data_IF_241934824419
#
_entry.id   IF_241934824419
#
_cell.length_a   1.000
_cell.length_b   1.000
_cell.length_c   1.000
_cell.angle_alpha   90.00
_cell.angle_beta   90.00
_cell.angle_gamma   90.00
#
_symmetry.space_group_name_H-M   'P 1'
#
loop_
_entity.id
_entity.type
_entity.pdbx_description
1 polymer ?
#
# COMPACT_ATOMS: atom_id res chain seq x y z
N UNK A 1 -8.22 -1.08 18.56
CA UNK A 1 -9.12 -1.06 18.27
C UNK A 1 -9.27 -3.27 18.62
N UNK A 2 -10.09 -3.44 19.29
CA UNK A 2 -9.80 -4.57 19.08
C UNK A 2 -9.80 -5.62 18.24
N UNK A 3 -9.25 -6.95 18.29
CA UNK A 3 -9.14 -7.69 17.33
C UNK A 3 -10.40 -7.92 16.88
N UNK A 4 -11.47 -8.70 17.12
CA UNK A 4 -12.60 -8.84 17.12
C UNK A 4 -13.83 -7.96 15.93
N UNK A 5 -13.53 -6.57 16.59
CA UNK A 5 -13.56 -5.45 15.20
C UNK A 5 -12.83 -5.19 13.78
N UNK A 6 -11.66 -5.75 14.09
CA UNK A 6 -10.77 -5.87 13.05
C UNK A 6 -11.55 -6.88 12.03
N UNK A 7 -11.89 -8.02 12.58
CA UNK A 7 -12.72 -9.19 12.18
C UNK A 7 -13.48 -8.71 11.23
N UNK A 8 -14.76 -8.22 12.23
CA UNK A 8 -15.34 -7.88 11.43
C UNK A 8 -15.39 -6.46 10.31
N UNK A 9 -14.27 -5.88 10.29
CA UNK A 9 -14.38 -4.78 9.34
C UNK A 9 -13.84 -5.33 8.06
N UNK A 10 -12.98 -6.51 8.31
CA UNK A 10 -12.36 -7.43 7.19
C UNK A 10 -13.77 -7.89 6.44
N UNK A 11 -15.08 -8.99 7.23
CA UNK A 11 -15.77 -8.95 6.36
C UNK A 11 -16.61 -8.79 4.96
N UNK A 12 -16.97 -7.33 5.09
CA UNK A 12 -17.60 -6.68 4.19
C UNK A 12 -16.85 -5.99 3.24
N UNK A 13 -15.47 -5.94 2.68
CA UNK A 13 -15.18 -5.89 1.52
C UNK A 13 -14.75 -7.34 1.25
N UNK A 14 -14.45 -8.37 1.85
CA UNK A 14 -13.80 -9.19 1.58
C UNK A 14 -15.83 -10.43 0.39
N UNK A 15 -16.75 -10.40 1.40
CA UNK A 15 -18.23 -10.24 1.06
C UNK A 15 -18.30 -9.72 -0.42
N UNK A 16 -18.19 -8.52 -0.77
CA UNK A 16 -18.28 -7.78 -1.77
C UNK A 16 -17.32 -8.35 -2.91
N UNK A 17 -15.97 -8.29 -2.46
CA UNK A 17 -15.25 -8.89 -3.72
C UNK A 17 -15.54 -10.41 -3.95
N UNK A 18 -15.55 -11.36 -3.16
CA UNK A 18 -16.36 -12.89 -3.67
C UNK A 18 -17.62 -12.44 -4.33
N UNK A 19 -18.89 -11.65 -4.38
CA UNK A 19 -20.05 -11.52 -4.78
C UNK A 19 -19.88 -10.78 -6.67
N UNK A 20 -18.90 -9.96 -6.53
CA UNK A 20 -18.09 -9.45 -7.66
C UNK A 20 -17.86 -10.57 -8.48
N UNK A 21 -16.42 -11.40 -7.91
CA UNK A 21 -15.88 -12.68 -8.89
C UNK A 21 -17.00 -13.76 -8.76
N UNK A 22 -18.01 -13.91 -8.42
CA UNK A 22 -18.96 -15.28 -8.74
C UNK A 22 -20.20 -14.37 -9.39
N UNK A 23 -20.52 -13.09 -9.52
CA UNK A 23 -21.34 -12.23 -10.79
C UNK A 23 -20.52 -12.24 -11.85
N UNK A 24 -19.45 -11.92 -11.86
CA UNK A 24 -18.74 -12.06 -13.34
C UNK A 24 -18.44 -13.65 -13.70
N UNK A 25 -18.60 -14.65 -13.08
CA UNK A 25 -18.40 -15.96 -13.62
C UNK A 25 -17.16 -16.57 -13.15
N UNK A 26 -16.32 -15.80 -11.95
CA UNK A 26 -15.05 -16.83 -11.80
C UNK A 26 -15.36 -17.09 -10.35
N UNK A 27 -16.62 -17.51 -10.35
CA UNK A 27 -17.08 -18.57 -8.44
C UNK A 27 -15.70 -19.59 -8.14
N UNK A 28 -15.01 -20.07 -9.20
CA UNK A 28 -13.70 -20.72 -8.91
C UNK A 28 -12.74 -19.95 -7.77
N UNK A 29 -12.51 -19.06 -8.46
CA UNK A 29 -11.39 -18.00 -7.88
C UNK A 29 -12.04 -17.74 -6.71
N UNK A 30 -12.98 -17.04 -6.29
CA UNK A 30 -13.90 -16.70 -5.40
C UNK A 30 -13.92 -17.83 -3.96
N UNK A 31 -14.74 -18.77 -4.57
CA UNK A 31 -14.13 -20.43 -3.72
C UNK A 31 -13.03 -20.51 -3.09
N UNK A 32 -11.82 -20.80 -3.61
CA UNK A 32 -10.83 -20.55 -3.46
C UNK A 32 -10.21 -19.21 -2.75
N UNK A 33 -10.52 -17.88 -2.83
CA UNK A 33 -10.46 -16.74 -2.17
C UNK A 33 -10.90 -17.06 -0.74
N UNK A 34 -12.07 -17.60 -0.27
CA UNK A 34 -12.90 -17.77 0.94
C UNK A 34 -12.24 -18.99 1.61
N UNK A 35 -11.47 -19.50 0.65
CA UNK A 35 -10.40 -20.65 1.39
C UNK A 35 -8.93 -20.63 2.02
N UNK A 36 -8.37 -19.23 1.45
CA UNK A 36 -7.30 -18.85 1.59
C UNK A 36 -6.76 -17.84 2.95
N UNK A 37 -7.98 -17.47 2.36
CA UNK A 37 -8.34 -15.82 3.51
C UNK A 37 -7.87 -16.36 4.85
N UNK A 38 -8.71 -17.45 5.63
CA UNK A 38 -8.39 -17.96 7.13
C UNK A 38 -7.04 -18.44 7.38
N UNK A 39 -6.08 -18.78 6.20
CA UNK A 39 -4.68 -19.58 6.11
C UNK A 39 -4.17 -18.26 6.28
N UNK A 40 -4.34 -16.91 5.63
CA UNK A 40 -3.69 -16.06 5.61
C UNK A 40 -3.69 -15.02 7.45
N UNK A 41 -4.75 -15.32 7.67
CA UNK A 41 -5.08 -14.43 8.93
C UNK A 41 -4.30 -14.25 10.01
N UNK A 42 -3.43 -15.56 9.97
CA UNK A 42 -3.05 -15.29 11.56
C UNK A 42 -1.41 -14.80 11.29
N UNK A 43 -1.15 -14.67 10.11
CA UNK A 43 0.36 -13.50 9.64
C UNK A 43 -0.77 -12.35 9.94
N UNK A 44 -1.73 -12.09 9.46
CA UNK A 44 -2.50 -10.32 9.56
C UNK A 44 -2.52 -10.38 11.14
N UNK A 45 -2.53 -11.06 12.15
CA UNK A 45 -2.81 -11.34 13.43
C UNK A 45 -1.36 -10.79 13.87
N UNK A 46 -0.76 -11.14 13.47
CA UNK A 46 0.78 -11.43 14.09
C UNK A 46 1.38 -9.54 13.78
N UNK A 47 1.05 -8.93 12.50
CA UNK A 47 1.21 -7.79 12.27
C UNK A 47 0.50 -6.78 12.27
N UNK A 48 -0.22 -6.98 13.52
CA UNK A 48 -1.51 -6.39 13.20
C UNK A 48 -1.06 -4.61 13.96
N UNK A 49 0.01 -5.08 14.24
CA UNK A 49 0.66 -3.59 15.37
C UNK A 49 1.20 -2.34 14.06
N UNK A 50 1.44 -3.33 12.84
CA UNK A 50 1.80 -2.48 11.83
C UNK A 50 1.26 -2.23 10.63
N UNK A 51 0.19 -2.95 10.76
CA UNK A 51 -1.10 -2.55 9.40
C UNK A 51 -2.13 -3.18 10.19
N UNK A 52 -3.35 -2.76 9.91
CA UNK A 52 -5.01 -3.37 10.27
C UNK A 52 -5.49 -4.61 9.52
N UNK A 53 -6.15 -5.57 10.02
CA UNK A 53 -6.01 -6.74 9.64
C UNK A 53 -7.02 -6.82 8.72
N UNK A 54 -7.58 -5.47 8.66
CA UNK A 54 -8.61 -5.91 7.18
C UNK A 54 -8.06 -4.96 5.75
N UNK A 55 -7.31 -4.78 6.03
CA UNK A 55 -6.35 -3.93 4.93
C UNK A 55 -6.23 -4.74 3.92
N UNK A 56 -5.92 -5.67 4.19
CA UNK A 56 -5.81 -6.56 2.83
C UNK A 56 -7.35 -7.05 2.11
N UNK A 57 -8.11 -7.39 2.83
CA UNK A 57 -9.59 -7.62 2.76
C UNK A 57 -10.07 -6.09 1.55
N UNK A 58 -9.66 -5.36 1.96
CA UNK A 58 -10.26 -4.13 1.46
C UNK A 58 -9.45 -3.75 0.19
N UNK A 59 -7.80 -4.25 0.22
CA UNK A 59 -7.30 -3.99 -1.38
C UNK A 59 -7.50 -4.92 -2.02
N UNK A 60 -7.58 -6.49 -1.78
CA UNK A 60 -8.58 -7.38 -2.83
C UNK A 60 -9.95 -6.83 -3.06
N UNK A 61 -10.66 -6.21 -2.54
CA UNK A 61 -11.93 -5.95 -2.90
C UNK A 61 -11.77 -5.00 -3.87
N UNK A 62 -11.14 -3.76 -3.94
CA UNK A 62 -10.24 -2.80 -5.00
C UNK A 62 -9.87 -3.56 -6.18
N UNK A 63 -8.89 -4.27 -5.68
CA UNK A 63 -8.48 -5.10 -6.76
C UNK A 63 -9.15 -6.09 -7.60
N UNK A 64 -10.22 -6.68 -7.06
CA UNK A 64 -11.09 -7.20 -7.88
C UNK A 64 -11.90 -6.22 -8.69
N UNK A 65 -12.51 -5.31 -8.61
CA UNK A 65 -13.28 -4.04 -9.05
C UNK A 65 -12.42 -3.70 -10.11
N UNK A 66 -11.19 -3.30 -9.71
CA UNK A 66 -10.54 -3.24 -10.99
C UNK A 66 -10.15 -3.56 -11.99
N UNK A 67 -9.77 -5.34 -12.11
CA UNK A 67 -9.30 -6.09 -12.84
C UNK A 67 -10.61 -6.65 -13.68
N UNK A 68 -11.96 -6.87 -13.14
CA UNK A 68 -13.11 -7.08 -13.82
C UNK A 68 -13.17 -5.28 -14.96
N UNK A 69 -13.16 -4.52 -13.94
CA UNK A 69 -13.72 -3.35 -15.41
C UNK A 69 -12.77 -3.03 -15.94
N UNK A 70 -11.82 -3.60 -15.99
CA UNK A 70 -10.33 -3.43 -16.95
C UNK A 70 -10.45 -4.65 -17.68
N UNK A 71 -11.57 -5.61 -18.08
CA UNK A 71 -11.35 -6.66 -18.70
C UNK A 71 -10.36 -7.36 -18.73
N UNK A 72 -9.70 -7.59 -17.28
CA UNK A 72 -8.56 -8.56 -17.50
C UNK A 72 -8.67 -10.13 -17.65
N UNK A 73 -7.69 -10.67 -17.85
CA UNK A 73 -7.84 -12.35 -18.49
C UNK A 73 -8.32 -13.06 -17.29
N UNK A 74 -8.64 -14.25 -17.10
CA UNK A 74 -8.95 -14.67 -15.45
C UNK A 74 -7.77 -15.34 -15.17
N UNK A 75 -6.55 -15.33 -15.70
CA UNK A 75 -4.96 -15.51 -14.82
C UNK A 75 -4.80 -14.34 -14.44
N UNK A 76 -4.89 -13.22 -14.91
CA UNK A 76 -4.75 -11.58 -14.45
C UNK A 76 -5.46 -12.06 -12.89
N UNK A 77 -6.78 -11.75 -13.31
CA UNK A 77 -7.97 -11.78 -11.88
C UNK A 77 -7.36 -12.80 -11.36
N UNK A 78 -6.76 -14.03 -10.99
CA UNK A 78 -6.72 -14.97 -10.56
C UNK A 78 -5.46 -14.64 -9.16
N UNK A 79 -4.41 -14.13 -10.42
CA UNK A 79 -2.57 -13.81 -10.01
C UNK A 79 -3.20 -12.31 -9.09
N UNK A 80 -4.19 -11.34 -9.60
CA UNK A 80 -3.94 -10.16 -8.77
C UNK A 80 -4.63 -10.14 -7.82
N UNK A 81 -6.06 -10.56 -7.48
CA UNK A 81 -6.40 -11.12 -6.43
C UNK A 81 -5.53 -11.97 -5.24
N UNK A 82 -5.06 -12.55 -5.29
CA UNK A 82 -4.25 -12.93 -4.09
C UNK A 82 -3.20 -12.88 -4.25
N UNK A 83 -2.24 -12.06 -5.38
CA UNK A 83 -1.31 -10.90 -4.35
C UNK A 83 -1.66 -9.85 -3.53
N UNK A 84 -3.09 -9.21 -4.24
CA UNK A 84 -3.21 -8.31 -3.00
C UNK A 84 -3.98 -8.88 -1.56
N UNK A 85 -4.24 -9.93 -1.48
CA UNK A 85 -4.70 -10.67 0.10
C UNK A 85 -3.92 -11.02 0.37
N UNK A 86 -2.80 -11.06 -0.15
CA UNK A 86 -1.24 -11.98 0.63
C UNK A 86 -0.25 -10.69 0.24
N UNK A 87 -0.18 -9.64 -0.06
CA UNK A 87 1.07 -8.90 -0.17
C UNK A 87 1.79 -8.49 1.34
N UNK A 88 0.92 -8.24 2.56
CA UNK A 88 1.55 -7.99 3.65
C UNK A 88 1.37 -8.74 4.85
N UNK A 89 1.25 -9.95 4.67
CA UNK A 89 1.23 -10.91 5.63
C UNK A 89 2.79 -11.00 5.99
N UNK A 90 3.63 -10.61 5.08
CA UNK A 90 5.36 -10.84 5.92
C UNK A 90 5.82 -9.90 6.89
N UNK A 91 4.33 -8.79 7.14
CA UNK A 91 4.91 -7.48 8.11
C UNK A 91 4.61 -8.77 9.40
N UNK A 92 4.08 -9.89 9.54
CA UNK A 92 4.23 -10.72 10.91
C UNK A 92 6.06 -11.37 11.01
N UNK A 93 6.95 -11.22 9.95
CA UNK A 93 8.00 -11.46 10.12
C UNK A 93 9.34 -10.45 10.20
N UNK A 94 8.59 -9.59 9.84
CA UNK A 94 9.81 -8.26 10.48
C UNK A 94 9.94 -8.34 11.30
N UNK A 95 11.27 -7.92 12.03
CA UNK A 95 11.13 -7.37 13.39
C UNK A 95 11.55 -5.98 13.64
N UNK A 96 11.83 -5.46 12.84
CA UNK A 96 11.99 -4.13 12.33
C UNK A 96 10.58 -3.52 12.07
N UNK A 97 10.20 -2.23 13.15
CA UNK A 97 8.86 -1.46 12.83
C UNK A 97 8.45 -1.02 11.18
N UNK A 98 7.47 -0.49 11.07
CA UNK A 98 6.81 -0.46 9.72
C UNK A 98 7.55 1.19 9.92
N UNK A 99 8.61 1.40 9.04
CA UNK A 99 9.02 3.12 9.08
C UNK A 99 8.32 3.68 8.28
N UNK A 100 7.36 5.00 8.40
CA UNK A 100 6.59 5.33 7.54
C UNK A 100 7.40 6.85 7.35
N UNK A 101 6.79 7.73 5.84
CA UNK A 101 7.56 8.82 5.17
C UNK A 101 7.61 9.67 6.51
N UNK A 102 6.62 9.67 6.92
CA UNK A 102 6.54 11.17 8.22
C UNK A 102 7.42 10.53 9.14
N UNK A 103 7.83 9.66 9.56
CA UNK A 103 8.32 9.25 10.83
C UNK A 103 10.08 9.52 10.20
N UNK A 104 10.43 9.02 9.34
CA UNK A 104 11.51 8.83 8.68
C UNK A 104 11.77 10.37 8.57
N UNK A 105 11.25 11.62 7.69
CA UNK A 105 11.04 12.65 7.53
C UNK A 105 11.83 13.80 8.64
N UNK A 106 10.84 13.39 10.00
CA UNK A 106 11.30 13.50 11.57
C UNK A 106 12.75 13.25 11.74
N UNK A 107 13.05 11.88 11.72
CA UNK A 107 14.45 11.64 11.87
C UNK A 107 15.61 12.65 11.01
N UNK A 108 15.20 12.61 9.65
CA UNK A 108 16.21 13.48 8.94
C UNK A 108 16.20 14.76 9.14
N UNK A 109 15.14 15.46 9.62
CA UNK A 109 14.74 17.14 10.24
C UNK A 109 15.56 16.88 11.43
N UNK A 110 15.84 15.90 12.28
CA UNK A 110 16.68 16.27 13.30
C UNK A 110 18.22 15.65 13.46
N UNK A 111 18.24 14.91 12.29
CA UNK A 111 19.83 14.93 11.84
C UNK A 111 20.98 15.72 11.88
N UNK A 112 22.19 15.50 12.34
CA UNK A 112 23.01 16.39 12.58
C UNK A 112 24.13 16.66 11.43
N UNK A 113 24.02 15.36 11.04
CA UNK A 113 25.54 14.93 9.46
C UNK A 113 24.72 13.95 8.39
N UNK A 114 25.34 13.82 7.54
CA UNK A 114 24.61 12.56 6.68
C UNK A 114 24.75 11.22 7.14
N UNK A 115 25.70 10.88 7.62
CA UNK A 115 26.38 9.57 8.16
C UNK A 115 24.25 9.31 9.18
N UNK A 116 24.09 10.31 9.68
CA UNK A 116 22.66 9.91 10.76
C UNK A 116 21.54 9.82 9.67
N UNK A 117 21.23 10.93 8.57
CA UNK A 117 20.08 10.53 7.25
C UNK A 117 20.58 9.54 6.76
N UNK A 118 21.31 9.06 6.49
CA UNK A 118 21.76 7.97 5.28
C UNK A 118 21.88 6.62 6.30
N UNK A 119 21.77 6.82 7.60
CA UNK A 119 21.77 5.67 8.13
C UNK A 119 20.14 4.93 8.18
N UNK A 120 19.34 6.37 8.70
CA UNK A 120 18.01 6.42 8.49
C UNK A 120 16.92 6.25 7.42
N UNK A 121 17.75 6.24 6.30
CA UNK A 121 17.11 6.01 5.11
C UNK A 121 17.67 4.68 4.30
N UNK A 122 18.74 3.96 5.58
CA UNK A 122 19.34 2.79 5.13
C UNK A 122 18.46 1.82 5.78
N UNK A 123 18.14 2.05 6.83
CA UNK A 123 17.09 1.30 7.35
C UNK A 123 15.94 1.32 7.23
N UNK A 124 15.01 2.19 6.92
CA UNK A 124 13.66 2.36 6.27
C UNK A 124 13.56 1.52 4.94
N UNK A 125 14.72 1.34 4.16
CA UNK A 125 14.92 0.63 2.83
C UNK A 125 15.36 -0.60 3.29
N UNK A 126 15.57 -0.98 4.29
CA UNK A 126 15.58 -2.65 4.96
C UNK A 126 14.50 -3.24 5.50
N UNK A 127 13.67 -2.30 6.15
CA UNK A 127 12.99 -2.63 6.35
C UNK A 127 11.57 -2.95 5.11
N UNK A 128 11.52 -1.89 4.79
CA UNK A 128 10.76 -2.12 3.35
C UNK A 128 11.33 -3.44 2.40
N UNK A 129 12.51 -4.08 2.54
CA UNK A 129 12.55 -4.61 1.07
C UNK A 129 12.78 -6.34 2.34
N UNK A 130 12.86 -6.10 3.31
CA UNK A 130 12.61 -7.73 4.35
C UNK A 130 10.96 -7.77 4.07
N UNK A 131 10.01 -6.84 4.66
CA UNK A 131 8.93 -7.31 4.39
C UNK A 131 8.35 -7.78 3.56
N UNK A 132 8.56 -7.31 1.85
CA UNK A 132 8.50 -7.89 0.45
C UNK A 132 9.04 -9.22 0.36
N UNK A 133 10.53 -9.10 0.48
CA UNK A 133 10.68 -11.11 0.84
C UNK A 133 9.78 -11.93 1.77
N UNK A 134 9.59 -11.48 2.83
CA UNK A 134 9.20 -12.18 3.87
C UNK A 134 7.68 -12.68 3.38
N UNK A 135 7.05 -11.47 2.72
CA UNK A 135 5.69 -11.78 2.12
C UNK A 135 5.58 -12.45 0.91
N UNK A 136 6.48 -12.32 0.00
CA UNK A 136 6.42 -13.35 -0.75
C UNK A 136 6.62 -14.87 -0.50
N UNK A 137 7.90 -15.16 0.16
CA UNK A 137 7.67 -16.14 0.96
C UNK A 137 7.07 -16.91 1.63
N UNK A 138 6.21 -16.15 2.29
CA UNK A 138 4.95 -16.86 2.78
C UNK A 138 3.74 -16.79 2.16
N UNK A 139 3.35 -16.27 1.01
CA UNK A 139 2.54 -16.24 -0.54
C UNK A 139 2.85 -17.33 -0.82
N UNK A 140 4.09 -17.31 -1.52
CA UNK A 140 4.44 -18.91 -1.40
C UNK A 140 4.16 -20.13 -0.63
N UNK A 141 4.27 -20.26 0.44
CA UNK A 141 3.78 -21.40 1.27
C UNK A 141 2.93 -21.37 1.29
N UNK A 142 1.93 -20.30 1.43
CA UNK A 142 0.19 -20.78 1.40
C UNK A 142 -0.45 -21.14 0.31
N UNK A 143 0.43 -20.85 -1.07
CA UNK A 143 -0.32 -21.24 -1.92
C UNK A 143 -0.11 -22.54 -2.36
N UNK A 144 1.32 -23.07 -2.21
CA UNK A 144 1.51 -24.27 -2.39
C UNK A 144 0.67 -25.21 -1.44
N UNK A 145 0.90 -24.78 0.15
CA UNK A 145 0.16 -25.38 1.20
C UNK A 145 -1.53 -25.82 0.55
N UNK A 146 -1.72 -24.63 0.06
CA UNK A 146 -3.31 -24.65 -0.37
C UNK A 146 -3.71 -25.97 -1.61
N UNK A 147 -2.33 -25.78 -2.25
CA UNK A 147 -2.50 -27.18 -3.77
C UNK A 147 -3.04 -28.57 -2.92
N UNK A 148 -1.48 -28.91 -2.07
CA UNK A 148 -1.63 -29.65 -1.49
C UNK A 148 -2.47 -30.11 -0.45
N UNK A 149 -3.19 -29.31 0.16
CA UNK A 149 -3.92 -29.47 0.98
C UNK A 149 -5.42 -29.97 0.17
N UNK A 150 -5.92 -29.17 -1.15
CA UNK A 150 -6.90 -29.39 -1.82
C UNK A 150 -6.78 -31.04 -2.88
N UNK A 151 -5.56 -31.14 -3.13
CA UNK A 151 -5.30 -32.38 -3.63
C UNK A 151 -5.20 -31.61 -5.62
N UNK A 152 -5.95 -30.51 -6.10
CA UNK A 152 -6.02 -29.94 -7.05
C UNK A 152 -5.14 -28.65 -7.32
N UNK A 153 -4.00 -28.70 -8.51
CA UNK A 153 -3.15 -27.93 -8.95
C UNK A 153 -4.37 -26.61 -9.40
N UNK A 154 -4.84 -25.95 -8.30
CA UNK A 154 -5.52 -24.27 -9.07
C UNK A 154 -4.19 -22.99 -9.32
N UNK A 155 -3.35 -23.42 -8.52
CA UNK A 155 -2.13 -22.28 -8.68
C UNK A 155 -0.99 -23.00 -9.06
N UNK A 156 -0.84 -22.56 -10.33
CA UNK A 156 0.27 -23.31 -11.29
C UNK A 156 1.65 -22.79 -10.98
N UNK A 157 2.84 -23.58 -10.03
CA UNK A 157 3.74 -22.84 -9.21
C UNK A 157 4.57 -22.06 -10.06
N UNK A 158 4.36 -22.63 -11.54
CA UNK A 158 5.62 -21.55 -12.36
C UNK A 158 5.06 -20.68 -13.34
N UNK A 159 3.73 -20.12 -12.99
CA UNK A 159 3.11 -19.18 -13.42
C UNK A 159 2.45 -18.29 -12.84
N UNK A 160 1.47 -18.96 -11.71
CA UNK A 160 0.25 -18.07 -11.02
C UNK A 160 1.22 -18.04 -9.40
N UNK A 161 1.74 -19.12 -9.43
CA UNK A 161 2.54 -18.53 -7.80
C UNK A 161 3.38 -17.83 -8.09
N UNK A 162 4.89 -17.73 -9.04
CA UNK A 162 5.55 -16.79 -9.71
C UNK A 162 5.45 -15.73 -9.78
N UNK A 163 4.29 -15.29 -10.27
CA UNK A 163 3.80 -13.78 -10.62
C UNK A 163 3.18 -13.23 -8.99
N UNK A 164 2.52 -13.90 -8.58
CA UNK A 164 2.04 -13.56 -7.23
C UNK A 164 3.21 -13.22 -6.79
N UNK A 165 3.96 -13.80 -6.43
CA UNK A 165 5.16 -13.92 -5.27
C UNK A 165 6.41 -12.83 -5.87
N UNK A 166 6.14 -12.27 -6.99
CA UNK A 166 6.40 -11.29 -7.82
C UNK A 166 6.29 -10.07 -7.64
N UNK A 167 4.33 -10.32 -7.80
CA UNK A 167 4.28 -8.68 -7.26
C UNK A 167 4.51 -8.34 -5.67
N UNK A 168 4.27 -9.39 -4.76
CA UNK A 168 4.19 -9.06 -3.51
C UNK A 168 5.46 -8.38 -2.88
N UNK A 169 6.69 -9.37 -3.89
CA UNK A 169 7.97 -8.95 -3.55
C UNK A 169 8.40 -7.44 -3.52
N UNK A 170 7.49 -6.70 -5.35
CA UNK A 170 7.95 -5.25 -5.29
C UNK A 170 6.71 -4.20 -5.06
N UNK A 171 5.66 -4.95 -4.44
CA UNK A 171 4.54 -3.99 -4.30
C UNK A 171 4.85 -2.46 -4.17
N UNK A 172 5.68 -2.70 -3.11
CA UNK A 172 5.99 -1.25 -2.48
C UNK A 172 7.67 -0.64 -2.80
N UNK A 173 8.24 -1.18 -4.06
CA UNK A 173 9.22 -0.34 -4.23
C UNK A 173 9.20 1.02 -4.59
N UNK A 174 7.85 2.19 -4.82
CA UNK A 174 7.93 3.49 -5.30
C UNK A 174 8.14 3.93 -4.00
N UNK A 175 8.35 3.48 -2.87
CA UNK A 175 8.23 4.20 -1.49
C UNK A 175 9.84 3.59 -1.18
N UNK A 176 10.18 3.01 -1.37
CA UNK A 176 11.85 2.84 -1.47
C UNK A 176 12.22 4.21 -2.72
N UNK A 177 11.79 4.19 -3.52
CA UNK A 177 12.65 5.64 -4.21
C UNK A 177 11.99 7.08 -3.93
N UNK A 178 10.93 6.94 -2.99
CA UNK A 178 10.36 8.01 -2.00
C UNK A 178 11.96 8.02 -1.13
N UNK A 179 12.23 7.24 -0.34
CA UNK A 179 12.96 7.49 0.66
C UNK A 179 14.36 8.02 0.03
N UNK A 180 15.02 6.97 -0.74
CA UNK A 180 16.17 7.45 -1.44
C UNK A 180 16.33 9.18 -2.11
N UNK A 181 14.98 9.75 -2.35
CA UNK A 181 14.97 11.37 -3.13
C UNK A 181 14.96 11.90 -2.04
N UNK A 182 14.22 11.58 -0.37
CA UNK A 182 14.56 12.37 0.37
C UNK A 182 15.76 12.79 1.35
N UNK A 183 16.87 11.76 0.43
CA UNK A 183 18.20 11.80 1.26
C UNK A 183 18.92 12.59 -0.10
N UNK A 184 18.63 12.91 -0.80
CA UNK A 184 19.07 13.61 -2.00
C UNK A 184 18.71 15.66 -1.78
N UNK A 185 17.37 15.22 -1.32
CA UNK A 185 16.47 16.57 -0.96
C UNK A 185 17.80 17.00 -0.16
N UNK A 186 17.93 16.26 1.06
CA UNK A 186 18.75 16.76 2.36
C UNK A 186 20.22 17.40 2.00
N UNK A 187 20.93 16.33 0.95
CA UNK A 187 22.34 16.88 0.09
C UNK A 187 22.02 17.86 -0.31
N UNK A 188 20.73 18.62 -1.01
CA UNK A 188 20.78 19.61 -2.07
C UNK A 188 20.62 21.07 -1.05
N UNK A 189 20.17 20.98 0.23
CA UNK A 189 19.94 21.42 1.69
C UNK A 189 21.10 21.69 1.66
N UNK A 190 22.23 20.99 2.45
CA UNK A 190 23.46 20.70 3.26
C UNK A 190 24.60 20.32 2.43
N UNK A 191 24.72 21.14 1.06
CA UNK A 191 26.25 20.64 0.38
C UNK A 191 27.41 20.65 0.78
N UNK A 192 27.38 21.28 1.39
CA UNK A 192 28.86 21.27 2.58
C UNK A 192 28.86 20.11 3.55
N UNK A 193 27.90 19.62 3.84
CA UNK A 193 27.80 18.14 5.03
C UNK A 193 27.60 16.86 4.17
N UNK A 194 28.40 16.66 3.08
CA UNK A 194 28.34 15.06 2.18
C UNK A 194 29.46 15.70 0.89
N UNK A 195 30.65 14.87 0.61
CA UNK A 195 31.22 14.60 -0.59
C UNK A 195 30.56 14.04 -1.37
N UNK A 196 29.44 13.00 -1.11
CA UNK A 196 29.28 11.85 -1.84
C UNK A 196 28.41 12.38 -3.40
N UNK A 197 28.77 12.08 -4.47
CA UNK A 197 28.17 11.90 -5.52
C UNK A 197 27.30 10.68 -5.86
N UNK A 198 25.84 10.39 -5.40
CA UNK A 198 24.88 9.51 -5.59
C UNK A 198 24.24 9.98 -6.73
N UNK A 199 24.92 8.96 -7.94
CA UNK A 199 24.10 9.17 -9.01
C UNK A 199 22.56 8.70 -8.76
N UNK A 200 21.97 9.09 -8.54
CA UNK A 200 20.47 8.19 -8.49
C UNK A 200 20.32 7.48 -9.99
N UNK A 201 19.80 5.95 -9.60
CA UNK A 201 18.95 5.29 -10.93
C UNK A 201 17.18 5.90 -10.86
N UNK A 202 17.04 6.85 -11.64
CA UNK A 202 15.84 7.46 -11.52
C UNK A 202 15.11 6.76 -11.40
N UNK A 203 14.83 5.40 -12.08
CA UNK A 203 12.93 4.28 -12.60
C UNK A 203 13.90 3.11 -11.80
N UNK A 204 14.56 2.57 -11.33
CA UNK A 204 15.25 1.45 -10.45
C UNK A 204 13.75 0.77 -9.54
N UNK A 205 13.55 1.91 -9.31
CA UNK A 205 12.33 1.04 -7.92
C UNK A 205 10.63 2.11 -8.57
N UNK A 206 10.49 2.25 -9.63
CA UNK A 206 9.16 2.52 -10.21
C UNK A 206 8.72 1.78 -11.59
N UNK A 207 7.84 0.89 -11.30
CA UNK A 207 7.14 0.27 -12.39
C UNK A 207 7.52 0.44 -13.55
N UNK A 208 7.74 -0.38 -14.55
CA UNK A 208 7.52 -0.17 -16.03
C UNK A 208 6.15 -0.14 -16.22
N UNK A 209 5.78 0.69 -17.10
CA UNK A 209 4.20 1.11 -18.05
C UNK A 209 3.80 -0.13 -18.31
N UNK A 210 3.87 -1.29 -18.86
CA UNK A 210 3.62 -2.63 -19.16
C UNK A 210 3.45 -3.64 -18.17
N UNK A 211 3.70 -3.32 -16.67
CA UNK A 211 3.33 -3.92 -16.25
C UNK A 211 2.07 -4.11 -15.08
N UNK A 212 0.90 -4.10 -16.07
CA UNK A 212 -0.33 -3.91 -15.45
C UNK A 212 -0.73 -4.74 -14.46
N UNK A 213 -0.57 -5.93 -13.82
CA UNK A 213 -0.65 -6.63 -12.93
C UNK A 213 0.15 -5.62 -11.61
N UNK A 214 1.38 -5.28 -11.13
CA UNK A 214 1.63 -4.02 -10.24
C UNK A 214 0.83 -3.20 -10.11
N UNK A 215 0.57 -2.98 -11.32
CA UNK A 215 0.10 -1.04 -11.07
C UNK A 215 -1.87 -0.81 -10.68
N UNK A 216 -1.89 -2.08 -11.41
CA UNK A 216 -3.50 -2.43 -10.71
C UNK A 216 -3.39 -2.88 -8.89
N UNK A 217 -2.26 -3.69 -8.83
CA UNK A 217 -2.36 -3.78 -7.23
C UNK A 217 -1.59 -2.56 -6.33
N UNK A 218 -0.98 -1.50 -7.31
CA UNK A 218 -0.73 0.00 -6.32
C UNK A 218 -1.29 0.58 -6.28
N UNK A 219 -2.25 0.68 -7.20
CA UNK A 219 -3.95 1.60 -7.39
C UNK A 219 -4.59 1.46 -6.25
N UNK A 220 -4.67 -0.33 -6.33
CA UNK A 220 -6.03 -0.88 -5.04
C UNK A 220 -4.96 -0.61 -3.52
N UNK A 221 -4.29 -1.01 -3.10
CA UNK A 221 -3.43 -0.54 -1.67
C UNK A 221 -3.60 1.01 -1.58
N UNK A 222 -2.84 2.15 -2.87
CA UNK A 222 -3.57 3.24 -2.31
C UNK A 222 -4.91 4.08 -2.20
N UNK A 223 -5.86 3.12 -3.31
CA UNK A 223 -7.19 3.96 -2.62
C UNK A 223 -7.69 3.35 -1.17
N UNK A 224 -7.39 2.26 -0.47
CA UNK A 224 -7.14 2.12 1.02
C UNK A 224 -7.08 3.34 1.57
N UNK A 225 -5.81 4.35 1.62
CA UNK A 225 -5.59 5.19 2.24
C UNK A 225 -7.21 6.41 2.27
N UNK A 226 -7.77 6.58 0.88
CA UNK A 226 -9.10 7.34 0.89
C UNK A 226 -10.49 6.32 1.19
N UNK A 227 -10.15 5.09 1.76
CA UNK A 227 -11.60 4.50 2.30
C UNK A 227 -12.20 5.11 3.62
N UNK A 228 -13.38 4.84 3.75
CA UNK A 228 -14.03 5.55 5.33
C UNK A 228 -12.78 4.49 6.55
N UNK A 229 -12.41 3.03 6.40
CA UNK A 229 -11.93 2.53 7.26
C UNK A 229 -10.21 3.14 7.09
N UNK A 230 -10.12 3.32 6.23
CA UNK A 230 -8.76 4.15 6.11
C UNK A 230 -8.05 5.31 6.50
N UNK A 231 -9.44 6.35 6.57
CA UNK A 231 -9.01 7.25 7.53
C UNK A 231 -9.33 7.74 8.73
N UNK A 232 -10.49 6.23 9.76
CA UNK A 232 -10.32 6.37 11.01
C UNK A 232 -9.55 5.50 11.08
N UNK A 233 -8.33 4.89 10.30
CA UNK A 233 -7.29 4.28 10.73
C UNK A 233 -6.17 5.41 11.39
N UNK A 234 -6.06 6.12 10.01
CA UNK A 234 -5.01 7.54 9.82
C UNK A 234 -5.41 8.22 11.04
N UNK A 235 -6.75 8.87 11.43
CA UNK A 235 -6.79 9.52 12.23
C UNK A 235 -6.96 9.10 13.86
N UNK A 236 -7.15 7.49 13.75
CA UNK A 236 -6.69 7.28 15.17
C UNK A 236 -5.13 7.50 15.61
N UNK A 237 -4.50 7.23 14.59
CA UNK A 237 -2.84 7.81 14.50
C UNK A 237 -2.70 8.89 14.75
N UNK A 238 -3.18 9.95 14.37
CA UNK A 238 -2.86 11.45 14.29
C UNK A 238 -3.15 11.55 15.39
N UNK A 239 -4.64 11.36 16.35
CA UNK A 239 -4.46 11.61 17.81
C UNK A 239 -3.79 10.87 19.01
N UNK A 240 -3.57 9.99 18.46
CA UNK A 240 -2.28 9.39 19.50
C UNK A 240 -1.07 9.92 19.51
N UNK A 241 -0.43 10.14 18.31
CA UNK A 241 0.71 10.86 18.16
C UNK A 241 0.40 12.69 18.58
N UNK A 242 -0.79 13.47 18.27
CA UNK A 242 -0.98 14.50 19.10
C UNK A 242 -0.95 14.23 19.98
N UNK A 243 -1.26 13.02 20.99
CA UNK A 243 -1.49 13.38 22.58
C UNK A 243 -0.66 12.77 23.00
N UNK A 244 0.71 11.91 22.60
CA UNK A 244 1.98 11.86 22.84
C UNK A 244 2.60 13.14 23.19
N UNK A 245 2.73 14.21 21.59
CA UNK A 245 3.47 15.34 21.83
C UNK A 245 3.00 16.29 23.12
N UNK A 246 1.47 16.83 23.26
CA UNK A 246 0.43 17.19 24.14
C UNK A 246 1.56 16.80 25.11
N UNK A 247 1.52 15.73 25.94
CA UNK A 247 2.12 14.82 27.19
C UNK A 247 3.18 15.09 27.16
N UNK A 248 4.29 15.21 26.36
CA UNK A 248 6.04 15.88 26.17
C UNK A 248 5.84 17.39 26.53
N UNK A 249 4.84 18.30 26.28
CA UNK A 249 4.91 19.73 25.92
C UNK A 249 4.28 20.30 27.06
N UNK A 250 3.71 19.48 28.02
CA UNK A 250 2.63 19.64 29.00
C UNK A 250 1.44 20.51 28.80
N UNK A 251 0.94 20.51 27.68
CA UNK A 251 -0.32 21.11 27.38
C UNK A 251 -1.59 20.24 27.59
N UNK A 252 -2.84 20.95 27.72
CA UNK A 252 -4.36 20.09 27.99
C UNK A 252 -4.54 19.14 27.04
N UNK A 253 -4.85 18.32 27.07
CA UNK A 253 -5.45 16.90 26.60
C UNK A 253 -6.73 17.36 25.87
N UNK A 254 -7.81 17.71 26.15
CA UNK A 254 -9.03 18.40 25.89
C UNK A 254 -8.92 18.88 24.72
N UNK A 255 -7.44 19.45 24.25
CA UNK A 255 -7.71 20.30 23.01
C UNK A 255 -7.08 19.65 21.55
N UNK A 256 -7.19 18.10 22.15
CA UNK A 256 -5.96 17.42 21.24
C UNK A 256 -7.13 16.66 20.14
N UNK A 257 -7.34 17.18 18.93
CA UNK A 257 -7.97 16.66 17.92
C UNK A 257 -7.51 16.27 16.80
N UNK A 258 -7.92 15.47 15.76
CA UNK A 258 -7.78 15.16 14.66
C UNK A 258 -8.55 15.82 13.77
N UNK A 259 -7.69 16.33 12.56
CA UNK A 259 -8.86 16.81 11.61
C UNK A 259 -8.92 15.61 10.31
N UNK A 260 -10.65 15.72 10.05
CA UNK A 260 -10.51 14.76 8.90
C UNK A 260 -10.41 15.56 7.52
N UNK A 261 -10.53 16.65 7.52
CA UNK A 261 -10.30 17.39 6.31
C UNK A 261 -8.66 17.46 5.99
N UNK A 262 -7.78 17.43 7.08
CA UNK A 262 -6.39 17.30 6.39
C UNK A 262 -6.56 16.32 6.04
N UNK A 263 -6.54 15.42 6.95
CA UNK A 263 -6.25 13.87 6.96
C UNK A 263 -6.99 13.48 5.21
N UNK A 264 -7.71 14.27 5.23
CA UNK A 264 -8.67 13.49 3.67
C UNK A 264 -8.07 14.02 2.37
N UNK A 265 -7.55 15.15 2.60
CA UNK A 265 -6.98 16.21 1.74
C UNK A 265 -5.05 15.89 1.67
N UNK A 266 -4.83 14.93 2.51
CA UNK A 266 -3.41 14.82 3.06
C UNK A 266 -3.14 13.16 2.38
N UNK A 267 -3.98 12.75 2.30
CA UNK A 267 -4.18 11.08 1.46
C UNK A 267 -4.75 11.59 0.05
N UNK A 268 -5.27 12.68 -0.32
CA UNK A 268 -5.55 12.96 -2.04
C UNK A 268 -4.27 13.36 -2.29
N UNK A 269 -3.46 14.63 -1.69
CA UNK A 269 -2.07 14.79 -2.13
C UNK A 269 -1.04 13.36 -2.60
N UNK A 270 -1.00 12.72 -1.58
CA UNK A 270 -0.01 11.25 -1.43
C UNK A 270 -0.37 10.83 -2.52
N UNK A 271 -1.86 10.55 -3.34
CA UNK A 271 -1.70 10.67 -4.78
C UNK A 271 -0.89 11.01 -5.64
N UNK A 272 -1.14 12.42 -5.45
CA UNK A 272 0.12 13.05 -6.34
C UNK A 272 1.50 13.23 -6.20
N UNK A 273 1.77 12.96 -4.94
CA UNK A 273 3.13 12.80 -4.63
C UNK A 273 3.77 11.60 -5.34
N UNK A 274 2.96 10.32 -5.53
CA UNK A 274 3.67 9.38 -5.81
C UNK A 274 3.67 9.44 -7.44
N UNK A 275 2.72 10.21 -8.49
CA UNK A 275 2.40 10.23 -9.82
C UNK A 275 3.65 11.39 -9.93
N UNK A 276 4.22 11.84 -8.98
CA UNK A 276 5.73 13.56 -9.44
C UNK A 276 6.75 12.45 -8.85
N UNK A 277 6.74 11.48 -8.45
CA UNK A 277 7.76 10.09 -8.37
C UNK A 277 8.57 10.03 -9.70
N UNK A 278 7.11 9.58 -10.67
CA UNK A 278 7.78 9.24 -12.31
C UNK A 278 7.75 9.96 -13.20
N UNK A 279 7.23 12.21 -12.69
CA UNK A 279 7.83 13.11 -13.18
C UNK A 279 9.35 13.40 -13.15
N UNK A 280 9.81 13.21 -12.13
CA UNK A 280 11.16 13.40 -11.48
C UNK A 280 12.22 12.45 -12.10
N UNK A 281 11.78 11.10 -11.99
CA UNK A 281 12.27 9.93 -12.52
C UNK A 281 12.54 10.15 -14.37
N UNK A 282 11.52 10.20 -15.05
CA UNK A 282 11.37 10.15 -16.30
C UNK A 282 11.37 11.36 -17.56
N UNK A 283 11.24 11.78 -18.50
CA UNK A 283 11.33 12.69 -19.30
C UNK A 283 9.77 12.97 -19.37
N UNK A 284 8.75 14.05 -19.78
CA UNK A 284 7.89 14.20 -19.85
C UNK A 284 7.01 13.19 -20.93
N UNK A 285 7.05 12.98 -22.31
CA UNK A 285 7.02 12.18 -23.43
C UNK A 285 6.62 10.58 -22.51
N UNK A 286 7.95 10.04 -22.01
CA UNK A 286 7.67 8.51 -21.04
C UNK A 286 6.46 8.73 -19.96
N UNK A 287 6.48 9.84 -18.80
CA UNK A 287 5.48 9.98 -18.38
C UNK A 287 4.19 10.55 -18.39
N UNK A 288 3.89 10.79 -20.00
CA UNK A 288 2.65 10.38 -20.71
C UNK A 288 1.95 9.00 -20.81
N UNK A 289 2.98 8.20 -21.24
CA UNK A 289 2.99 7.11 -21.93
C UNK A 289 2.35 6.08 -20.79
N UNK A 290 2.64 6.59 -19.56
CA UNK A 290 2.14 5.59 -17.99
C UNK A 290 0.23 6.01 -18.36
N UNK A 291 -0.22 7.34 -18.35
CA UNK A 291 -1.41 6.89 -18.92
C UNK A 291 -2.30 7.62 -17.50
N UNK A 292 -1.37 8.09 -16.93
CA UNK A 292 -2.35 8.89 -15.27
C UNK A 292 -3.06 9.80 -15.19
N UNK A 293 -4.40 9.02 -14.90
CA UNK A 293 -5.71 10.10 -14.88
C UNK A 293 -5.66 11.29 -13.91
N UNK A 294 -6.02 12.41 -14.06
CA UNK A 294 -6.44 13.92 -13.13
C UNK A 294 -5.27 14.09 -12.43
N UNK A 295 -3.96 13.86 -12.89
CA UNK A 295 -2.75 14.24 -12.11
C UNK A 295 -2.11 13.11 -10.82
N UNK A 296 -3.29 12.07 -11.08
CA UNK A 296 -3.12 11.15 -9.57
C UNK A 296 -2.35 10.02 -9.97
N UNK A 297 -2.16 8.69 -8.99
CA UNK A 297 -1.45 7.60 -9.46
C UNK A 297 -2.54 6.56 -10.27
N UNK A 298 -3.83 7.20 -10.38
CA UNK A 298 -4.62 5.66 -10.81
C UNK A 298 -4.23 5.99 -12.18
N UNK A 299 -4.10 4.89 -12.80
CA UNK A 299 -3.66 4.70 -14.54
C UNK A 299 -5.21 4.19 -15.23
N UNK A 300 -5.60 2.83 -14.20
CA UNK A 300 -6.89 2.62 -14.83
C UNK A 300 -7.95 3.27 -14.89
N UNK A 301 -8.89 3.33 -15.77
CA UNK A 301 -10.41 3.89 -15.69
C UNK A 301 -11.16 3.54 -14.35
N UNK A 302 -11.15 2.45 -14.05
CA UNK A 302 -11.80 1.23 -12.87
C UNK A 302 -11.02 2.02 -12.05
N UNK A 303 -10.18 1.73 -11.74
CA UNK A 303 -9.50 2.55 -10.22
C UNK A 303 -9.44 3.85 -10.11
N UNK A 304 -9.28 4.60 -10.86
CA UNK A 304 -9.52 6.37 -10.79
C UNK A 304 -11.54 6.26 -10.43
N UNK A 305 -11.67 5.28 -11.20
CA UNK A 305 -13.43 5.64 -10.71
C UNK A 305 -14.03 4.64 -9.20
N UNK A 306 -12.81 4.10 -8.73
CA UNK A 306 -13.17 3.69 -7.33
C UNK A 306 -12.67 4.90 -6.29
N UNK A 307 -11.75 5.49 -6.87
CA UNK A 307 -10.97 6.14 -6.06
C UNK A 307 -11.99 7.80 -5.93
N UNK A 308 -12.52 7.98 -6.91
CA UNK A 308 -13.56 9.68 -7.18
C UNK A 308 -14.52 8.94 -6.26
N UNK A 309 -14.99 7.92 -6.11
CA UNK A 309 -16.41 7.02 -5.49
C UNK A 309 -15.93 7.05 -3.98
N UNK A 310 -14.90 6.83 -3.43
CA UNK A 310 -14.67 6.85 -2.20
C UNK A 310 -13.52 8.01 -1.69
N UNK A 311 -13.65 9.22 -2.24
CA UNK A 311 -13.54 10.96 -2.23
C UNK A 311 -14.83 10.96 -1.81
N UNK A 312 -15.93 11.04 -3.02
CA UNK A 312 -17.46 11.62 -2.68
C UNK A 312 -17.58 11.05 -1.32
N UNK A 313 -17.41 9.49 -1.09
CA UNK A 313 -18.28 8.94 0.41
C UNK A 313 -17.42 9.63 1.72
N UNK A 314 -16.39 10.15 1.26
CA UNK A 314 -15.47 10.90 2.36
C UNK A 314 -16.15 12.47 2.72
N UNK A 315 -16.43 12.97 1.81
CA UNK A 315 -16.76 14.19 1.74
C UNK A 315 -18.39 14.23 2.39
N UNK A 316 -18.78 13.27 1.75
CA UNK A 316 -20.39 12.94 2.83
C UNK A 316 -20.34 12.66 4.22
N UNK A 317 -19.48 11.74 4.86
CA UNK A 317 -19.41 11.40 5.80
C UNK A 317 -18.71 12.49 6.86
N UNK A 318 -17.91 13.19 6.22
CA UNK A 318 -17.06 13.95 7.30
C UNK A 318 -17.83 15.45 6.87
N UNK A 319 -18.73 15.45 6.13
CA UNK A 319 -19.10 17.19 5.71
C UNK A 319 -18.00 18.06 5.68
N UNK A 320 -17.13 17.90 4.52
CA UNK A 320 -16.25 18.22 4.04
C UNK A 320 -15.95 18.78 2.57
N UNK A 321 -15.61 19.43 1.83
CA UNK A 321 -15.02 19.76 0.27
C UNK A 321 -13.35 19.18 -0.14
N UNK A 322 -13.06 18.90 -0.66
CA UNK A 322 -11.68 18.44 -1.19
C UNK A 322 -11.28 18.99 -2.40
N UNK A 323 -10.20 19.05 -3.00
CA UNK A 323 -9.82 20.04 -4.04
C UNK A 323 -9.24 18.44 -5.03
N UNK A 324 -10.68 17.63 -5.53
CA UNK A 324 -10.35 16.91 -6.10
C UNK A 324 -9.77 17.43 -7.63
#
# INVERSE_FOLDING_TARGET
MEIQEQIKKAKKPLAEALERLRKAGYGEIAQTMEQVFPMEFTYLLEGNEKNPVHHTAHVANFMTEILLGEEATPDQIKQGVFAALLHDVGLARTDEGKIRKADLQQEIDMAEDWDGVSKAIAEAIRSRKSHMKAGADIARLLLHGYNDWTGKPFFDPQKDIATICRIVEIHDDPSIFEYERMGLEWIEVHPTAGGLTVKPDPGKWLFDKDAFLVQCHREADRVWMVSPDGIEVDLARDLAKARKKAEKEGLPLDNVCADPAERINGNIRRHREEMQLYQQAFQSDLVAAYGFKNRLLCRTDTGYAVFCRLVAELEALYQVSTDL
#
